data_IF_974171660058
#
_entry.id   IF_974171660058
#
_cell.length_a   1.000
_cell.length_b   1.000
_cell.length_c   1.000
_cell.angle_alpha   90.00
_cell.angle_beta   90.00
_cell.angle_gamma   90.00
#
_symmetry.space_group_name_H-M   'P 1'
#
loop_
_entity.id
_entity.type
_entity.pdbx_description
1 polymer ?
#
# COMPACT_ATOMS: atom_id res chain seq x y z
N UNK A 1 5.07 -45.33 -0.76
CA UNK A 1 4.62 -44.19 -1.75
C UNK A 1 3.84 -43.45 -0.64
N UNK A 2 4.88 -41.97 -0.62
CA UNK A 2 4.55 -41.17 0.37
C UNK A 2 3.57 -40.32 -0.78
N UNK A 3 2.45 -39.83 -0.19
CA UNK A 3 1.21 -39.19 -1.05
C UNK A 3 1.75 -38.04 -0.41
N UNK A 4 1.97 -37.44 -1.68
CA UNK A 4 2.34 -35.50 -1.08
C UNK A 4 0.69 -34.78 -0.73
N UNK A 5 0.58 -34.86 0.19
CA UNK A 5 -0.78 -34.21 0.55
C UNK A 5 -0.64 -32.49 -0.61
N UNK A 6 -1.23 -32.46 -1.22
CA UNK A 6 -1.41 -30.67 -2.19
C UNK A 6 -2.48 -30.36 -1.17
N UNK A 7 -1.93 -29.08 -0.24
CA UNK A 7 -3.13 -28.65 0.35
C UNK A 7 -3.28 -27.26 -0.69
N UNK A 8 -4.80 -27.35 -0.76
CA UNK A 8 -5.32 -26.07 -2.04
C UNK A 8 -4.53 -24.79 -1.60
N UNK A 9 -3.90 -23.94 -2.32
CA UNK A 9 -3.59 -22.75 -1.92
C UNK A 9 -4.93 -21.59 -1.88
N UNK A 10 -4.68 -20.95 -0.56
CA UNK A 10 -6.23 -20.17 0.10
C UNK A 10 -5.98 -19.23 -0.93
N UNK A 11 -7.50 -18.96 -1.89
CA UNK A 11 -7.98 -17.60 -2.10
C UNK A 11 -7.99 -16.61 -1.43
N UNK A 12 -8.64 -15.53 -1.84
CA UNK A 12 -8.44 -13.91 -1.30
C UNK A 12 -9.96 -13.79 -0.49
N UNK A 13 -11.18 -14.47 -1.19
CA UNK A 13 -11.87 -14.40 -0.51
C UNK A 13 -12.43 -15.35 0.73
N UNK A 14 -11.55 -16.56 0.48
CA UNK A 14 -11.10 -17.35 1.85
C UNK A 14 -10.13 -16.68 2.69
N UNK A 15 -9.43 -15.95 2.74
CA UNK A 15 -8.56 -15.31 3.67
C UNK A 15 -9.36 -14.29 4.55
N UNK A 16 -10.37 -13.33 3.60
CA UNK A 16 -10.73 -12.47 4.17
C UNK A 16 -11.95 -12.96 4.90
N UNK A 17 -12.01 -14.13 5.00
CA UNK A 17 -13.55 -14.75 6.51
C UNK A 17 -13.10 -14.93 7.55
N UNK A 18 -11.43 -15.23 7.22
CA UNK A 18 -10.21 -15.41 8.17
C UNK A 18 -10.64 -14.34 9.93
N UNK A 19 -10.80 -14.96 11.09
CA UNK A 19 -11.16 -14.20 11.83
C UNK A 19 -9.40 -14.34 12.56
N UNK A 20 -8.61 -13.32 12.74
CA UNK A 20 -6.91 -13.52 13.11
C UNK A 20 -6.96 -13.21 14.44
N UNK A 21 -8.00 -12.61 14.81
CA UNK A 21 -8.13 -11.91 16.49
C UNK A 21 -7.50 -10.45 16.24
N UNK A 22 -6.66 -10.17 17.08
CA UNK A 22 -5.94 -9.15 17.16
C UNK A 22 -4.61 -9.18 16.82
N UNK A 23 -4.63 -9.67 15.62
CA UNK A 23 -3.00 -10.20 14.61
C UNK A 23 -3.34 -10.02 13.56
N UNK A 24 -2.77 -8.75 12.37
CA UNK A 24 -3.21 -8.51 10.66
C UNK A 24 -2.04 -9.83 10.47
N UNK A 25 -2.35 -10.42 8.86
CA UNK A 25 -1.92 -11.04 8.07
C UNK A 25 -2.31 -10.44 6.74
N UNK A 26 -1.30 -10.98 5.76
CA UNK A 26 -1.45 -10.62 4.14
C UNK A 26 -1.34 -12.47 3.86
N UNK A 27 -2.36 -12.19 2.72
CA UNK A 27 -2.35 -13.44 1.77
C UNK A 27 -0.85 -12.96 0.86
N UNK A 28 0.02 -14.19 0.38
CA UNK A 28 1.15 -14.14 -0.59
C UNK A 28 0.69 -15.45 -1.27
N UNK A 29 0.20 -15.30 -2.40
CA UNK A 29 0.19 -16.40 -3.74
C UNK A 29 -0.31 -17.15 -2.67
N UNK A 30 -1.03 -17.59 -2.03
CA UNK A 30 -2.21 -18.03 -1.27
C UNK A 30 -1.53 -18.96 -0.37
N UNK A 31 -0.64 -18.36 0.37
CA UNK A 31 0.10 -18.34 1.82
C UNK A 31 -0.31 -17.59 3.13
N UNK A 32 -0.29 -17.50 3.99
CA UNK A 32 -0.84 -16.44 5.24
C UNK A 32 0.54 -15.92 5.62
N UNK A 33 1.13 -14.72 5.74
CA UNK A 33 2.07 -14.35 6.44
C UNK A 33 1.65 -13.24 7.47
N UNK A 34 2.30 -13.44 8.76
CA UNK A 34 1.64 -12.54 9.85
C UNK A 34 2.30 -11.81 9.90
N UNK A 35 1.36 -10.39 10.09
CA UNK A 35 2.74 -9.08 9.75
C UNK A 35 2.79 -8.96 11.40
N UNK A 36 4.15 -8.43 11.15
CA UNK A 36 4.63 -7.37 12.78
C UNK A 36 4.35 -6.39 12.69
N UNK A 37 4.30 -5.61 14.12
CA UNK A 37 3.80 -4.11 14.33
C UNK A 37 5.00 -3.30 14.01
N UNK A 38 4.62 -2.08 13.76
CA UNK A 38 5.50 -0.98 13.32
C UNK A 38 6.06 -0.68 14.66
N UNK A 39 7.34 0.25 14.26
CA UNK A 39 7.58 1.11 15.25
C UNK A 39 6.96 2.62 15.51
N UNK A 40 7.03 3.09 16.80
CA UNK A 40 6.83 4.78 16.54
C UNK A 40 7.18 5.55 15.59
N UNK A 41 8.17 5.49 14.88
CA UNK A 41 8.80 6.13 13.94
C UNK A 41 7.89 5.60 12.49
N UNK A 42 7.73 4.54 12.30
CA UNK A 42 7.04 3.91 11.41
C UNK A 42 5.74 4.37 11.04
N UNK A 43 4.51 4.40 12.16
CA UNK A 43 3.53 4.70 12.73
C UNK A 43 3.26 6.51 12.59
N UNK A 44 4.14 7.18 12.77
CA UNK A 44 4.07 8.45 12.44
C UNK A 44 4.28 8.62 11.08
N UNK A 45 5.20 8.47 10.26
CA UNK A 45 5.11 8.74 8.97
C UNK A 45 4.00 8.35 8.04
N UNK A 46 3.58 6.91 8.75
CA UNK A 46 2.71 6.82 7.73
C UNK A 46 1.08 7.91 8.29
N UNK A 47 0.78 8.09 9.40
CA UNK A 47 0.14 9.06 9.90
C UNK A 47 0.13 10.32 9.58
N UNK A 48 1.72 10.79 9.38
CA UNK A 48 1.75 12.05 8.31
C UNK A 48 1.19 11.76 6.74
N UNK A 49 1.79 10.85 6.35
CA UNK A 49 1.27 10.51 4.83
C UNK A 49 -0.33 10.31 4.67
N UNK A 50 -1.04 9.86 5.58
CA UNK A 50 -2.49 9.84 5.77
C UNK A 50 -2.94 11.38 6.03
N UNK A 51 -2.22 11.81 6.94
CA UNK A 51 -2.82 13.62 7.38
C UNK A 51 -2.74 14.38 6.25
N UNK A 52 -1.68 14.59 5.27
CA UNK A 52 -1.40 14.92 4.27
C UNK A 52 -2.04 14.60 3.21
N UNK A 53 -2.73 13.67 2.90
CA UNK A 53 -3.40 12.72 1.78
C UNK A 53 -4.95 13.62 2.14
N UNK A 54 -5.65 12.92 3.21
CA UNK A 54 -7.01 13.50 3.74
C UNK A 54 -7.48 14.51 3.86
N UNK A 55 -6.09 15.71 3.57
CA UNK A 55 -6.44 17.12 4.07
C UNK A 55 -6.46 17.28 2.42
N UNK A 56 -5.70 17.10 1.45
CA UNK A 56 -5.68 17.55 0.48
C UNK A 56 -6.81 16.92 -0.93
N UNK A 57 -6.96 15.68 -0.35
CA UNK A 57 -8.22 14.87 -0.99
C UNK A 57 -9.69 15.27 -0.67
N UNK A 58 -9.82 15.84 0.54
CA UNK A 58 -10.89 16.91 0.50
C UNK A 58 -12.11 17.10 -0.54
N UNK A 59 -13.16 16.68 -1.23
CA UNK A 59 -13.73 16.56 -1.77
C UNK A 59 -13.28 16.53 -3.53
N UNK A 60 -12.08 16.12 -3.61
CA UNK A 60 -12.00 15.50 -4.78
C UNK A 60 -12.09 14.37 -5.47
N UNK A 61 -13.05 13.34 -4.74
CA UNK A 61 -13.93 12.47 -5.23
C UNK A 61 -12.62 10.80 -4.87
N UNK A 62 -11.59 11.12 -3.82
CA UNK A 62 -10.34 10.62 -3.69
C UNK A 62 -10.40 10.58 -2.27
N UNK A 63 -10.43 8.78 -1.78
CA UNK A 63 -10.51 8.55 -0.34
C UNK A 63 -8.62 8.23 -0.12
N UNK A 64 -8.48 8.25 0.68
CA UNK A 64 -7.39 7.62 1.45
C UNK A 64 -7.53 6.66 2.51
N UNK A 65 -6.84 5.25 2.80
CA UNK A 65 -7.18 4.75 3.65
C UNK A 65 -6.08 4.31 4.33
N UNK A 66 -5.64 3.90 5.55
CA UNK A 66 -5.02 3.50 6.44
C UNK A 66 -4.53 2.04 6.19
N UNK A 67 -3.51 1.29 7.04
CA UNK A 67 -3.33 -0.34 7.00
C UNK A 67 -4.64 -1.17 7.21
N UNK A 68 -5.71 -0.43 8.07
CA UNK A 68 -6.58 -1.74 8.08
C UNK A 68 -7.80 -1.92 7.07
N UNK A 69 -7.57 -1.14 5.83
CA UNK A 69 -7.93 -1.32 4.24
C UNK A 69 -7.35 -2.48 3.33
N UNK A 70 -8.04 -3.33 3.15
CA UNK A 70 -6.86 -4.47 2.38
C UNK A 70 -7.03 -4.03 0.96
N UNK A 71 -6.40 -4.53 -0.05
CA UNK A 71 -5.83 -4.36 -1.09
C UNK A 71 -5.60 -5.78 -1.79
N UNK A 72 -7.04 -6.52 -2.35
CA UNK A 72 -6.43 -7.33 -3.27
C UNK A 72 -5.82 -7.24 -4.91
N UNK A 73 -4.62 -7.45 -4.93
CA UNK A 73 -3.64 -7.36 -5.91
C UNK A 73 -3.80 -8.67 -6.94
N UNK A 74 -4.26 -9.82 -6.33
CA UNK A 74 -4.65 -10.96 -7.35
C UNK A 74 -5.63 -12.25 -6.42
N UNK A 75 -6.04 -13.17 -7.24
CA UNK A 75 -7.30 -13.51 -6.81
C UNK A 75 -6.44 -14.83 -5.31
N UNK A 76 -4.77 -15.05 -5.31
CA UNK A 76 -5.12 -15.41 -4.18
C UNK A 76 -3.68 -14.53 -3.28
N UNK A 77 -3.72 -13.46 -3.46
CA UNK A 77 -2.96 -11.98 -2.52
C UNK A 77 -3.60 -10.78 -2.02
N UNK A 78 -3.38 -11.07 -0.85
CA UNK A 78 -4.08 -9.74 -0.29
C UNK A 78 -3.03 -9.03 0.59
N UNK A 79 -2.78 -7.75 0.56
CA UNK A 79 -1.92 -6.43 1.30
C UNK A 79 -2.58 -5.30 2.05
N UNK A 80 -2.06 -4.97 2.30
CA UNK A 80 -2.50 -3.70 3.64
C UNK A 80 -1.38 -2.94 3.62
N UNK A 81 -1.12 -2.28 2.97
CA UNK A 81 -0.62 -1.06 2.22
C UNK A 81 -0.26 0.16 3.38
N UNK A 82 0.51 0.34 3.85
CA UNK A 82 0.91 1.68 5.30
C UNK A 82 -0.28 2.74 4.68
N UNK A 83 -0.70 3.45 3.47
CA UNK A 83 -1.84 3.93 2.85
C UNK A 83 -2.14 3.76 1.86
N UNK A 84 -3.71 3.92 1.61
CA UNK A 84 -3.74 3.95 0.03
C UNK A 84 -4.76 4.71 -0.24
N UNK A 85 -5.09 5.06 -1.66
CA UNK A 85 -5.62 6.02 -2.27
C UNK A 85 -6.61 5.18 -3.11
N UNK A 86 -8.09 5.22 -3.06
CA UNK A 86 -9.34 4.86 -4.28
C UNK A 86 -9.87 6.24 -4.98
N UNK A 87 -10.19 5.97 -5.78
CA UNK A 87 -10.99 7.37 -6.26
C UNK A 87 -12.55 6.76 -6.92
N UNK A 88 -13.60 7.37 -6.67
CA UNK A 88 -14.68 7.03 -6.89
C UNK A 88 -15.57 6.13 -5.81
N UNK A 89 -14.76 5.98 -5.35
CA UNK A 89 -15.98 4.89 -3.74
C UNK A 89 -16.49 6.37 -3.22
N UNK A 90 -17.55 6.87 -2.95
CA UNK A 90 -18.69 7.81 -2.48
C UNK A 90 -18.81 7.71 -0.94
N UNK A 91 -18.58 6.26 -0.15
CA UNK A 91 -18.26 6.34 1.08
C UNK A 91 -19.54 5.73 1.50
N UNK A 92 -20.48 5.68 0.81
CA UNK A 92 -21.91 5.19 0.92
C UNK A 92 -22.60 3.80 0.69
N UNK A 93 -21.73 3.50 -0.24
CA UNK A 93 -22.18 1.87 -0.74
C UNK A 93 -21.31 1.16 0.01
N UNK A 94 -19.62 1.51 0.36
CA UNK A 94 -19.01 0.90 0.69
C UNK A 94 -18.10 0.74 1.85
N UNK A 95 -19.15 1.58 2.76
CA UNK A 95 -19.04 1.29 4.06
C UNK A 95 -18.31 0.43 5.05
N UNK A 96 -19.27 -0.91 4.13
CA UNK A 96 -18.95 -2.73 4.90
C UNK A 96 -18.20 -3.30 4.28
N UNK A 97 -17.10 -2.51 3.11
CA UNK A 97 -16.15 -3.14 2.14
C UNK A 97 -14.79 -3.21 2.96
N UNK A 98 -14.43 -4.63 2.92
CA UNK A 98 -13.28 -5.15 3.95
C UNK A 98 -12.16 -5.15 2.98
N UNK A 99 -12.16 -5.27 2.27
CA UNK A 99 -11.05 -4.92 0.65
C UNK A 99 -11.50 -4.58 -0.45
N UNK A 100 -10.70 -3.46 -1.01
CA UNK A 100 -10.71 -3.14 -2.59
C UNK A 100 -9.89 -3.76 -3.31
N UNK A 101 -10.00 -3.20 -4.90
CA UNK A 101 -8.94 -3.99 -6.38
C UNK A 101 -8.66 -2.78 -7.02
N UNK A 102 -8.75 -1.65 -6.54
CA UNK A 102 -8.73 -0.57 -7.30
C UNK A 102 -7.86 0.30 -7.06
N UNK A 103 -7.18 0.57 -5.92
CA UNK A 103 -6.40 1.54 -5.73
C UNK A 103 -5.60 2.58 -6.82
N UNK A 104 -5.15 3.47 -6.52
CA UNK A 104 -5.04 4.72 -7.70
C UNK A 104 -3.82 5.63 -7.28
N UNK A 105 -3.23 5.15 -5.89
CA UNK A 105 -1.58 5.63 -5.18
C UNK A 105 -1.54 4.44 -3.86
N UNK A 106 -0.14 3.72 -3.80
CA UNK A 106 -0.29 3.09 -2.74
C UNK A 106 1.06 3.39 -2.20
N UNK A 107 1.26 3.80 -0.82
CA UNK A 107 2.48 4.04 0.12
C UNK A 107 2.53 3.38 1.17
N UNK A 108 4.33 2.77 1.07
CA UNK A 108 4.80 1.88 2.09
C UNK A 108 5.65 2.66 2.76
N UNK A 109 5.99 2.29 3.61
CA UNK A 109 7.05 3.02 4.81
C UNK A 109 8.07 1.61 5.47
N UNK A 110 8.85 1.66 4.87
CA UNK A 110 9.78 0.60 4.82
C UNK A 110 10.15 0.94 6.56
N UNK A 111 10.60 -0.33 6.70
CA UNK A 111 11.20 -0.73 8.19
C UNK A 111 12.23 -1.57 7.83
N UNK A 112 13.43 -1.63 8.68
CA UNK A 112 15.01 -2.24 8.72
C UNK A 112 14.68 -3.60 8.65
N UNK A 113 13.99 -3.86 8.37
CA UNK A 113 14.32 -5.70 8.47
C UNK A 113 13.24 -6.51 7.05
N UNK A 114 12.53 -6.11 6.50
CA UNK A 114 12.03 -6.90 5.60
C UNK A 114 12.26 -6.47 4.22
N UNK A 115 13.22 -5.45 3.23
CA UNK A 115 12.94 -4.37 2.36
C UNK A 115 12.72 -5.00 1.41
N UNK A 116 13.70 -6.02 1.13
CA UNK A 116 14.13 -6.22 -0.67
C UNK A 116 13.48 -7.24 -1.33
N UNK A 117 13.05 -8.22 -0.66
CA UNK A 117 12.42 -9.25 -1.32
C UNK A 117 10.65 -8.95 -1.13
N UNK A 118 10.50 -8.67 0.01
CA UNK A 118 8.87 -8.21 0.05
C UNK A 118 8.54 -7.09 -0.95
N UNK A 119 9.39 -5.89 -1.24
CA UNK A 119 9.35 -4.75 -1.99
C UNK A 119 9.51 -5.41 -3.38
N UNK A 120 9.68 -6.05 -3.78
CA UNK A 120 10.29 -6.44 -5.36
C UNK A 120 8.21 -7.17 -6.07
N UNK A 121 8.33 -7.62 -4.69
CA UNK A 121 7.07 -9.12 -5.06
C UNK A 121 5.26 -7.79 -4.94
N UNK A 122 5.48 -7.50 -3.95
CA UNK A 122 4.96 -6.24 -3.63
C UNK A 122 4.75 -4.98 -4.93
N UNK A 123 5.86 -4.77 -5.43
CA UNK A 123 6.02 -3.79 -6.28
C UNK A 123 5.70 -4.40 -8.12
N UNK A 124 5.54 -5.90 -7.87
CA UNK A 124 5.11 -6.50 -9.22
C UNK A 124 3.97 -6.22 -9.02
N UNK A 125 3.29 -6.90 -8.10
CA UNK A 125 1.71 -6.62 -7.76
C UNK A 125 1.06 -5.41 -8.23
N UNK A 126 1.57 -4.42 -7.56
CA UNK A 126 0.79 -3.22 -7.47
C UNK A 126 1.21 -2.84 -8.81
N UNK A 127 2.00 -2.67 -9.62
CA UNK A 127 2.12 -2.45 -11.21
C UNK A 127 0.81 -3.21 -11.85
N UNK A 128 0.66 -4.71 -11.77
CA UNK A 128 -0.07 -5.47 -12.17
C UNK A 128 -1.25 -4.73 -12.40
N UNK A 129 -2.11 -4.33 -11.18
CA UNK A 129 -3.40 -3.25 -10.83
C UNK A 129 -3.49 -2.26 -12.42
N UNK A 130 -4.52 -2.24 -12.66
CA UNK A 130 -4.30 -1.73 -13.95
C UNK A 130 -4.69 -0.17 -13.55
N UNK A 131 -5.53 -0.16 -12.02
CA UNK A 131 -6.01 1.60 -11.75
C UNK A 131 -4.68 2.00 -10.62
N UNK A 132 -4.01 1.52 -10.59
CA UNK A 132 -2.32 2.27 -9.96
C UNK A 132 -1.97 2.91 -10.66
N UNK A 133 -1.53 4.33 -10.64
CA UNK A 133 -0.79 4.84 -11.03
C UNK A 133 0.60 5.51 -10.74
N UNK A 134 0.38 5.34 -9.32
CA UNK A 134 1.54 5.88 -8.80
C UNK A 134 2.09 5.05 -7.21
N UNK A 135 3.37 4.68 -7.15
CA UNK A 135 3.77 3.88 -6.11
C UNK A 135 4.80 4.09 -5.20
N UNK A 136 4.55 4.45 -3.71
CA UNK A 136 5.52 5.03 -3.13
C UNK A 136 6.57 4.14 -2.10
N UNK A 137 7.47 3.99 -2.26
CA UNK A 137 8.53 4.16 -0.87
C UNK A 137 9.02 4.99 -0.03
N UNK A 138 8.99 4.81 0.99
CA UNK A 138 9.21 5.72 2.21
C UNK A 138 10.46 4.48 3.33
N UNK A 139 11.84 5.12 3.00
CA UNK A 139 12.75 4.75 3.46
C UNK A 139 13.26 5.86 4.92
N UNK A 140 12.67 5.21 6.38
CA UNK A 140 12.79 5.93 7.10
C UNK A 140 14.11 5.91 7.58
N UNK A 141 14.76 4.98 7.74
CA UNK A 141 16.15 5.15 7.78
C UNK A 141 17.27 6.28 6.88
N UNK A 142 17.48 6.66 5.85
CA UNK A 142 18.06 6.74 4.88
C UNK A 142 16.96 8.49 4.77
N UNK A 143 15.59 8.56 5.13
CA UNK A 143 14.72 9.80 4.67
C UNK A 143 15.08 9.58 2.90
N UNK A 144 14.44 8.40 2.34
CA UNK A 144 14.44 8.78 1.15
C UNK A 144 13.40 8.05 0.54
N UNK A 145 12.55 8.76 -0.62
CA UNK A 145 11.62 8.46 -1.11
C UNK A 145 11.98 8.08 -2.40
N UNK A 146 11.45 6.84 -3.11
CA UNK A 146 11.36 6.29 -3.81
C UNK A 146 9.83 6.21 -4.92
N UNK A 147 9.42 7.17 -5.76
CA UNK A 147 8.72 6.90 -6.52
C UNK A 147 8.51 6.36 -7.65
N UNK A 148 7.66 5.47 -7.82
CA UNK A 148 7.47 4.60 -9.34
C UNK A 148 5.69 4.87 -9.75
N UNK A 149 5.96 5.63 -10.76
CA UNK A 149 4.69 6.13 -11.57
C UNK A 149 4.43 5.57 -12.95
N UNK A 150 3.18 5.41 -13.15
CA UNK A 150 2.80 4.81 -15.08
C UNK A 150 3.06 5.78 -15.69
N UNK A 151 3.40 5.96 -16.57
CA UNK A 151 3.68 6.88 -18.25
C UNK A 151 2.99 6.70 -19.10
N UNK A 152 2.04 5.13 -19.09
CA UNK A 152 1.51 4.83 -20.01
C UNK A 152 1.41 3.44 -20.15
N UNK A 153 0.37 2.55 -21.42
CA UNK A 153 0.42 1.45 -21.33
C UNK A 153 1.35 0.70 -21.28
N UNK A 154 1.61 0.26 -19.67
CA UNK A 154 2.89 -0.86 -19.72
C UNK A 154 4.24 -0.05 -19.37
N UNK A 155 4.22 1.42 -19.23
CA UNK A 155 5.50 2.48 -18.90
C UNK A 155 4.82 2.58 -17.52
N UNK A 156 6.24 2.49 -17.13
CA UNK A 156 7.10 3.09 -15.71
C UNK A 156 7.92 3.92 -15.75
N UNK A 157 8.07 5.39 -14.76
CA UNK A 157 9.37 5.46 -14.39
C UNK A 157 9.48 5.07 -12.71
N UNK A 158 10.48 4.86 -12.70
CA UNK A 158 11.01 4.85 -11.39
C UNK A 158 12.22 5.52 -10.57
N UNK A 159 11.94 6.38 -9.58
CA UNK A 159 12.92 7.58 -9.24
C UNK A 159 13.12 7.18 -7.66
N UNK A 160 14.61 7.55 -7.43
CA UNK A 160 14.53 7.71 -6.16
C UNK A 160 14.98 8.96 -5.40
N UNK A 161 15.09 9.66 -4.25
CA UNK A 161 15.68 10.90 -4.12
C UNK A 161 15.84 10.65 -2.53
N UNK A 162 17.31 11.44 -2.73
CA UNK A 162 17.95 11.34 -0.95
C UNK A 162 17.85 12.88 -0.34
N UNK A 163 17.62 13.56 -0.89
CA UNK A 163 17.29 15.30 -0.50
C UNK A 163 15.53 15.49 -0.44
N UNK A 164 15.45 16.02 0.46
CA UNK A 164 14.46 16.63 0.54
C UNK A 164 14.03 17.12 -0.84
N UNK A 165 12.58 16.72 -1.63
CA UNK A 165 11.79 16.90 -2.47
C UNK A 165 10.69 16.83 -1.90
N UNK A 166 9.88 17.40 -3.36
CA UNK A 166 8.24 17.05 -3.11
C UNK A 166 7.79 16.13 -3.55
N UNK A 167 7.35 15.29 -2.98
CA UNK A 167 6.34 14.10 -3.90
C UNK A 167 5.32 14.31 -4.49
N UNK A 168 5.00 14.88 -5.60
CA UNK A 168 4.07 14.97 -6.55
C UNK A 168 3.30 13.60 -7.28
N UNK A 169 2.15 13.81 -7.09
CA UNK A 169 1.25 12.45 -7.39
C UNK A 169 0.48 13.18 -8.67
N UNK A 170 0.47 13.15 -10.05
CA UNK A 170 -0.09 13.92 -10.66
C UNK A 170 -1.49 13.34 -11.18
N UNK A 171 -1.53 12.10 -10.82
CA UNK A 171 -3.18 11.57 -11.25
C UNK A 171 -4.39 12.26 -10.08
N UNK A 172 -3.48 12.73 -8.88
CA UNK A 172 -4.39 13.24 -7.81
C UNK A 172 -4.14 14.38 -7.72
N UNK A 173 -3.35 15.00 -8.55
CA UNK A 173 -3.39 16.45 -8.95
C UNK A 173 -3.04 17.53 -7.15
N UNK A 174 -1.70 16.24 -6.36
CA UNK A 174 -1.52 16.85 -5.28
C UNK A 174 0.02 16.71 -5.26
N UNK A 175 0.76 17.42 -4.21
CA UNK A 175 2.25 17.44 -3.88
C UNK A 175 2.34 16.85 -2.27
N UNK A 176 3.29 16.44 -2.31
CA UNK A 176 3.10 16.07 -0.70
C UNK A 176 5.08 15.88 -0.43
N UNK A 177 4.86 18.06 0.60
CA UNK A 177 6.62 17.53 0.73
C UNK A 177 7.00 16.85 1.51
N UNK A 178 8.12 16.68 1.35
CA UNK A 178 9.36 15.85 2.00
C UNK A 178 9.33 15.88 3.78
N UNK A 179 9.15 17.46 3.69
CA UNK A 179 9.33 17.63 5.21
C UNK A 179 8.07 17.50 5.96
N UNK A 180 7.04 17.12 5.23
CA UNK A 180 5.63 16.89 5.99
C UNK A 180 5.43 15.63 6.19
N UNK A 181 6.49 14.73 5.06
CA UNK A 181 6.26 12.89 5.44
C UNK A 181 7.01 12.94 6.66
N UNK A 182 8.44 13.21 6.69
CA UNK A 182 9.17 13.06 7.98
C UNK A 182 9.52 13.89 9.17
N UNK A 183 8.32 14.77 9.29
CA UNK A 183 7.13 15.86 10.65
C UNK A 183 7.68 15.13 11.71
N UNK A 184 8.02 15.70 12.85
CA UNK A 184 8.21 15.17 14.35
C UNK A 184 7.21 15.76 15.27
N UNK A 185 6.85 16.56 14.87
CA UNK A 185 5.71 17.74 15.88
C UNK A 185 4.37 17.68 15.90
#
# INVERSE_FOLDING_TARGET
MATHLVYPLLTAEAFLQIDFGDQKAELDNGVIRMMAGGTARHARVQGNIFLALALRLRGSGCTPYNSDMAVRTRPDSIRYPDVSVFGGHDGKSDDDAIAFDDPRAVFEVLSDGTARTDLRVKLDEYRALPSVDTIIFIDIANKRVRIVQRTGPGGWVDNSYDDPTEVAIPTLDITIPHAEIFARD
#
